data_IF_477531213044
#
_entry.id   IF_477531213044
#
_cell.length_a   1.000
_cell.length_b   1.000
_cell.length_c   1.000
_cell.angle_alpha   90.00
_cell.angle_beta   90.00
_cell.angle_gamma   90.00
#
_symmetry.space_group_name_H-M   'P 1'
#
loop_
_entity.id
_entity.type
_entity.pdbx_description
1 polymer ?
#
# COMPACT_ATOMS: atom_id res chain seq x y z
N UNK A 1 7.81 45.04 0.02
CA UNK A 1 9.33 45.32 0.18
C UNK A 1 10.37 45.33 -0.64
N UNK A 2 10.74 46.55 -2.10
CA UNK A 2 11.58 45.87 -2.76
C UNK A 2 12.82 45.27 -2.60
N UNK A 3 13.56 44.03 -3.21
CA UNK A 3 14.54 43.88 -2.40
C UNK A 3 15.64 44.02 -2.78
N UNK A 4 16.66 44.27 -2.39
CA UNK A 4 17.64 44.73 -2.41
C UNK A 4 18.56 44.22 -3.77
N UNK A 5 19.24 44.68 -4.99
CA UNK A 5 20.23 43.73 -6.12
C UNK A 5 21.24 42.69 -5.49
N UNK A 6 20.78 41.67 -5.56
CA UNK A 6 21.45 40.86 -4.98
C UNK A 6 20.44 39.35 -3.60
N UNK A 7 19.39 40.24 -3.53
CA UNK A 7 18.78 39.64 -2.22
C UNK A 7 17.91 38.74 -3.18
N UNK A 8 17.29 37.38 -2.40
CA UNK A 8 16.43 36.35 -2.87
C UNK A 8 15.37 36.27 -2.08
N UNK A 9 14.18 35.78 -2.45
CA UNK A 9 13.00 35.31 -0.53
C UNK A 9 13.43 33.72 -0.49
N UNK A 10 13.27 34.03 0.89
CA UNK A 10 13.46 32.51 1.40
C UNK A 10 11.61 31.88 1.76
N UNK A 11 11.55 30.60 2.11
CA UNK A 11 10.64 29.75 2.39
C UNK A 11 11.04 28.81 3.02
N UNK A 12 9.91 28.57 4.27
CA UNK A 12 10.19 27.45 5.13
C UNK A 12 9.52 26.15 4.45
N UNK A 13 10.17 25.27 4.39
CA UNK A 13 9.51 23.99 4.06
C UNK A 13 7.93 23.62 5.11
N UNK A 14 7.27 23.09 4.41
CA UNK A 14 6.01 22.41 5.56
C UNK A 14 5.32 21.40 4.50
N UNK A 15 4.49 21.09 5.74
CA UNK A 15 3.31 19.79 5.09
C UNK A 15 2.72 20.31 4.42
N UNK A 16 1.67 18.92 3.49
CA UNK A 16 0.72 19.65 2.35
C UNK A 16 -0.55 20.26 3.04
N UNK A 17 -0.65 21.75 2.75
CA UNK A 17 -2.10 22.45 3.40
C UNK A 17 -3.13 22.54 1.74
N UNK A 18 -1.91 22.86 0.77
CA UNK A 18 -3.28 23.03 -0.27
C UNK A 18 -3.78 21.65 -1.24
N UNK A 19 -2.92 20.72 -0.64
CA UNK A 19 -2.97 19.55 -1.27
C UNK A 19 -3.48 18.04 -0.52
N UNK A 20 -4.29 17.26 -0.83
CA UNK A 20 -4.54 16.68 -0.03
C UNK A 20 -4.35 15.08 -1.01
N UNK A 21 -3.85 13.97 -0.80
CA UNK A 21 -3.51 12.41 -1.21
C UNK A 21 -4.49 11.85 -1.38
N UNK A 22 -4.91 11.78 -2.90
CA UNK A 22 -6.37 11.02 -3.14
C UNK A 22 -6.25 9.50 -3.89
N UNK A 23 -4.91 9.66 -4.52
CA UNK A 23 -4.11 8.00 -5.41
C UNK A 23 -3.25 7.79 -5.02
N UNK A 24 -2.40 6.96 -5.31
CA UNK A 24 -0.87 6.75 -5.59
C UNK A 24 -0.72 5.76 -6.17
N UNK A 25 -0.41 6.35 -7.63
CA UNK A 25 0.38 4.90 -8.63
C UNK A 25 1.70 4.34 -8.45
N UNK A 26 1.44 2.84 -8.18
CA UNK A 26 2.82 2.07 -7.74
C UNK A 26 3.36 1.92 -9.32
N UNK A 27 4.86 2.75 -8.95
CA UNK A 27 5.86 2.68 -9.33
C UNK A 27 6.95 1.57 -9.45
N UNK A 28 7.46 0.61 -9.88
CA UNK A 28 8.71 -0.07 -10.02
C UNK A 28 10.35 0.77 -10.69
N UNK A 29 9.81 1.76 -11.13
CA UNK A 29 11.30 2.48 -11.41
C UNK A 29 11.96 3.15 -10.90
N UNK A 30 13.30 2.94 -10.78
CA UNK A 30 14.07 1.97 -11.48
C UNK A 30 14.30 0.80 -10.36
N UNK A 31 14.36 -0.25 -11.33
CA UNK A 31 14.31 -1.45 -10.76
C UNK A 31 16.33 -1.45 -11.18
N UNK A 32 16.50 -1.51 -9.74
CA UNK A 32 18.15 -1.86 -9.33
C UNK A 32 18.61 -3.19 -9.91
N UNK A 33 17.98 -3.96 -9.21
CA UNK A 33 18.33 -5.78 -9.53
C UNK A 33 16.74 -6.11 -8.63
N UNK A 34 16.72 -7.29 -9.26
CA UNK A 34 15.38 -8.66 -8.91
C UNK A 34 16.08 -9.73 -9.17
N UNK A 35 15.58 -10.68 -8.33
CA UNK A 35 15.68 -11.89 -7.55
C UNK A 35 14.69 -12.55 -8.07
N UNK A 36 14.28 -14.20 -8.77
CA UNK A 36 13.72 -14.90 -8.80
C UNK A 36 13.71 -16.34 -7.63
N UNK A 37 12.60 -16.26 -6.89
CA UNK A 37 12.84 -17.50 -6.00
C UNK A 37 11.84 -17.66 -5.18
N UNK A 38 11.28 -18.88 -4.84
CA UNK A 38 10.49 -19.33 -3.69
C UNK A 38 10.79 -19.24 -2.71
N UNK A 39 10.52 -18.24 -1.85
CA UNK A 39 11.35 -18.31 -0.38
C UNK A 39 10.21 -18.05 0.54
N UNK A 40 8.60 -18.00 -0.26
CA UNK A 40 7.48 -18.62 0.40
C UNK A 40 7.28 -19.87 0.35
N UNK A 41 7.38 -20.27 0.03
CA UNK A 41 7.02 -21.96 -0.78
C UNK A 41 5.52 -22.01 -0.86
N UNK A 42 5.14 -20.98 -1.75
CA UNK A 42 3.67 -21.00 -2.45
C UNK A 42 3.91 -21.81 -4.20
N UNK A 43 4.64 -22.80 -3.94
CA UNK A 43 5.12 -23.14 -5.51
C UNK A 43 5.48 -22.61 -6.96
N UNK A 44 5.18 -21.36 -6.73
CA UNK A 44 4.94 -20.16 -8.20
C UNK A 44 6.26 -19.29 -7.24
N UNK A 45 7.35 -19.20 -7.96
CA UNK A 45 8.66 -18.57 -7.88
C UNK A 45 7.86 -16.77 -7.36
N UNK A 46 8.59 -16.03 -6.32
CA UNK A 46 8.45 -14.56 -6.74
C UNK A 46 9.22 -13.98 -7.18
N UNK A 47 9.22 -13.08 -7.53
CA UNK A 47 9.85 -11.70 -8.29
C UNK A 47 9.90 -10.51 -6.63
N UNK A 48 11.74 -10.93 -6.54
CA UNK A 48 12.09 -9.99 -5.44
C UNK A 48 12.91 -9.00 -6.01
N UNK A 49 12.34 -7.73 -6.05
CA UNK A 49 12.78 -6.03 -6.37
C UNK A 49 13.02 -5.41 -5.75
N UNK A 50 14.69 -4.74 -5.92
CA UNK A 50 14.85 -3.83 -5.74
C UNK A 50 14.83 -2.14 -6.30
N UNK A 51 14.09 -1.59 -6.33
CA UNK A 51 13.38 -0.41 -6.68
C UNK A 51 13.12 0.84 -6.16
N UNK A 52 13.37 1.71 -6.80
CA UNK A 52 13.35 3.28 -6.29
C UNK A 52 14.45 3.84 -6.23
N UNK A 53 14.52 5.65 -5.64
CA UNK A 53 15.52 6.08 -5.49
C UNK A 53 16.11 6.93 -4.57
N UNK A 54 16.87 7.45 -3.92
CA UNK A 54 17.66 7.22 -2.58
C UNK A 54 16.43 7.16 -1.26
N UNK A 55 15.86 8.52 -0.45
CA UNK A 55 14.88 7.95 0.96
C UNK A 55 13.68 7.11 0.36
N UNK A 56 13.48 7.30 -1.41
CA UNK A 56 12.10 6.33 -1.76
C UNK A 56 12.34 5.02 -1.99
N UNK A 57 13.71 4.37 -2.10
CA UNK A 57 14.04 2.93 -2.39
C UNK A 57 13.03 2.03 -1.06
N UNK A 58 12.76 0.82 -2.43
CA UNK A 58 12.09 0.02 -1.53
C UNK A 58 12.51 -1.50 -1.78
N UNK A 59 11.92 -2.24 -1.00
CA UNK A 59 12.09 -4.09 -1.56
C UNK A 59 10.78 -4.70 -1.75
N UNK A 60 10.04 -4.79 -3.12
CA UNK A 60 8.94 -5.42 -3.37
C UNK A 60 8.84 -6.76 -3.58
N UNK A 61 8.37 -7.56 -3.18
CA UNK A 61 8.09 -8.54 -3.65
C UNK A 61 6.60 -8.78 -4.84
N UNK A 62 6.75 -9.00 -5.98
CA UNK A 62 5.77 -9.50 -6.90
C UNK A 62 5.30 -10.80 -6.85
N UNK A 63 4.20 -11.20 -6.83
CA UNK A 63 3.24 -12.17 -7.05
C UNK A 63 2.66 -12.26 -8.19
N UNK A 64 2.61 -13.54 -9.17
CA UNK A 64 1.34 -13.35 -10.31
C UNK A 64 0.39 -13.62 -9.78
N UNK A 65 -0.54 -13.09 -9.77
CA UNK A 65 -2.04 -13.57 -9.08
C UNK A 65 -2.79 -12.11 -9.43
N UNK A 66 -3.92 -12.02 -8.81
CA UNK A 66 -5.00 -11.09 -8.26
C UNK A 66 -4.77 -10.35 -7.25
N UNK A 67 -4.90 -9.51 -7.20
CA UNK A 67 -4.79 -7.94 -6.07
C UNK A 67 -5.25 -8.72 -4.69
N UNK A 68 -5.34 -9.01 -3.60
CA UNK A 68 -5.90 -9.05 -2.64
C UNK A 68 -6.05 -8.18 -1.82
N UNK A 69 -7.38 -7.03 -1.11
CA UNK A 69 -7.01 -6.08 -0.33
C UNK A 69 -7.08 -6.68 1.11
N UNK A 70 -6.61 -6.35 2.42
CA UNK A 70 -6.92 -6.99 3.77
C UNK A 70 -7.49 -5.55 4.02
N UNK A 71 -9.20 -6.30 4.60
CA UNK A 71 -10.15 -5.31 5.40
C UNK A 71 -10.77 -5.29 6.62
N UNK A 72 -9.84 -5.91 7.35
CA UNK A 72 -9.82 -7.09 8.49
C UNK A 72 -8.80 -7.75 8.97
N UNK A 73 -7.96 -7.60 9.79
CA UNK A 73 -6.92 -8.30 10.72
C UNK A 73 -7.29 -9.10 12.25
N UNK A 74 -7.50 -10.11 12.14
CA UNK A 74 -7.88 -10.46 13.70
C UNK A 74 -7.30 -12.05 13.86
N UNK A 75 -6.14 -12.33 15.07
CA UNK A 75 -5.67 -13.63 15.20
C UNK A 75 -6.94 -14.24 15.75
N UNK A 76 -6.89 -15.59 15.63
CA UNK A 76 -7.51 -16.84 16.46
C UNK A 76 -6.70 -17.48 17.01
N UNK A 77 -7.21 -17.79 18.38
CA UNK A 77 -6.21 -18.78 18.90
C UNK A 77 -6.88 -20.41 18.47
N UNK A 78 -5.30 -21.05 18.31
CA UNK A 78 -5.91 -22.27 17.84
C UNK A 78 -5.74 -22.50 16.36
N UNK A 79 -6.21 -23.94 15.85
CA UNK A 79 -6.25 -23.96 14.54
C UNK A 79 -7.84 -23.93 14.49
N UNK A 80 -8.17 -22.74 13.73
CA UNK A 80 -9.62 -22.85 12.93
C UNK A 80 -9.51 -23.54 11.59
N UNK A 81 -10.93 -24.64 11.94
CA UNK A 81 -11.05 -25.72 10.25
C UNK A 81 -11.87 -24.91 9.38
N UNK A 82 -12.63 -24.00 9.63
CA UNK A 82 -13.59 -23.63 8.79
C UNK A 82 -14.52 -22.37 8.87
N UNK A 83 -14.78 -21.34 8.05
CA UNK A 83 -15.21 -19.92 8.31
C UNK A 83 -16.60 -20.00 7.56
N UNK A 84 -17.68 -19.38 7.81
CA UNK A 84 -18.89 -19.19 7.35
C UNK A 84 -19.50 -17.38 7.59
N UNK A 85 -20.07 -16.82 6.37
CA UNK A 85 -20.25 -15.95 7.11
C UNK A 85 -22.34 -16.23 6.19
N UNK A 86 -23.06 -16.05 7.58
CA UNK A 86 -24.41 -16.17 7.31
C UNK A 86 -25.26 -14.37 7.62
N UNK A 87 -26.07 -14.32 6.52
CA UNK A 87 -27.07 -13.35 6.96
C UNK A 87 -27.89 -13.14 7.30
N UNK A 88 -28.61 -12.36 8.36
CA UNK A 88 -29.73 -12.64 9.50
C UNK A 88 -30.67 -12.50 9.01
N UNK A 89 -31.36 -12.03 7.72
CA UNK A 89 -32.10 -12.02 7.02
C UNK A 89 -32.13 -12.50 5.26
N UNK A 90 -32.73 -13.46 4.79
CA UNK A 90 -32.81 -13.10 3.61
C UNK A 90 -32.85 -12.06 2.70
N UNK A 91 -33.81 -11.00 2.95
CA UNK A 91 -34.47 -9.96 2.12
C UNK A 91 -33.14 -8.65 2.80
N UNK A 92 -32.12 -8.80 3.36
CA UNK A 92 -31.19 -7.39 4.01
C UNK A 92 -31.28 -6.62 5.05
N UNK A 93 -32.84 -6.62 4.83
CA UNK A 93 -33.18 -5.45 5.86
C UNK A 93 -32.88 -5.40 7.23
N UNK A 94 -31.85 -4.47 7.76
CA UNK A 94 -31.90 -4.08 9.26
C UNK A 94 -32.86 -3.26 9.78
N UNK A 95 -33.58 -3.31 11.04
CA UNK A 95 -34.62 -2.38 11.51
C UNK A 95 -33.35 -1.68 12.28
N UNK A 96 -32.44 -1.19 12.30
CA UNK A 96 -31.52 -0.26 12.92
C UNK A 96 -30.47 0.52 11.80
N UNK A 97 -30.32 0.53 10.60
CA UNK A 97 -30.36 1.53 9.92
C UNK A 97 -30.84 2.76 10.35
N UNK A 98 -29.96 3.94 10.84
CA UNK A 98 -29.63 5.07 11.05
C UNK A 98 -29.13 5.61 9.87
#
# INVERSE_FOLDING_TARGET
MPLEEGETFFFAPRALKNLVLVDELPSFAPIITSQVADLANEDTPQLYVLCGRGPRSTLRVLRHGLEVSEMAVSELPGNPNAVWTVKKRADGESPYEC
#
